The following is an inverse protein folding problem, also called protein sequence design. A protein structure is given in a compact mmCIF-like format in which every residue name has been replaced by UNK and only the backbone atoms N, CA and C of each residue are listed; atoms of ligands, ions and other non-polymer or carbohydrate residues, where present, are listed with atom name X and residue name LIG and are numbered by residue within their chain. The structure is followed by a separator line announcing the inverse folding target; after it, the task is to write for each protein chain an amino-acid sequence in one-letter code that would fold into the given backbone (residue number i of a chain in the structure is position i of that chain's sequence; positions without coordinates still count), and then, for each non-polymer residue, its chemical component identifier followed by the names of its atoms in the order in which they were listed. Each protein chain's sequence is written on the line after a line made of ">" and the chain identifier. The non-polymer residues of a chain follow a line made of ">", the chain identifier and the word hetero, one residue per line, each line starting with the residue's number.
data_IF_225513919399
#
_entry.id   IF_225513919399
#
_cell.length_a   1.000
_cell.length_b   1.000
_cell.length_c   1.000
_cell.angle_alpha   90.00
_cell.angle_beta   90.00
_cell.angle_gamma   90.00
#
_symmetry.space_group_name_H-M   'P 1'
#
loop_
_entity.id
_entity.type
_entity.pdbx_description
1 polymer ?
#
# COMPACT_ATOMS: atom_id res chain seq x y z
N UNK A 1 -5.03 -3.67 -30.00
CA UNK A 1 -6.42 -3.73 -30.02
C UNK A 1 -6.59 -2.52 -28.64
N UNK A 2 -7.51 -1.75 -29.03
CA UNK A 2 -7.73 -0.97 -27.93
C UNK A 2 -9.06 -0.84 -26.95
N UNK A 3 -9.08 -1.33 -25.79
CA UNK A 3 -10.16 -1.63 -24.95
C UNK A 3 -10.64 -0.19 -24.49
N UNK A 4 -11.84 0.01 -25.10
CA UNK A 4 -11.96 1.36 -24.43
C UNK A 4 -13.13 1.27 -23.08
N UNK A 5 -12.21 1.51 -21.97
CA UNK A 5 -12.74 1.66 -20.67
C UNK A 5 -13.84 2.31 -20.68
N UNK A 6 -14.96 1.75 -20.12
CA UNK A 6 -16.12 2.63 -19.84
C UNK A 6 -16.64 3.54 -18.78
N UNK A 7 -16.81 4.91 -18.78
CA UNK A 7 -17.12 5.68 -18.13
C UNK A 7 -17.29 5.82 -16.51
N UNK A 8 -18.28 4.16 -16.50
CA UNK A 8 -18.44 3.76 -15.29
C UNK A 8 -17.31 3.26 -14.44
N UNK A 9 -16.01 2.29 -15.13
CA UNK A 9 -15.31 1.44 -14.99
C UNK A 9 -13.91 2.75 -14.69
N UNK A 10 -14.15 3.69 -15.07
CA UNK A 10 -12.78 4.65 -14.79
C UNK A 10 -12.90 5.56 -13.58
N UNK A 11 -14.63 5.58 -13.36
CA UNK A 11 -15.39 5.98 -12.31
C UNK A 11 -14.69 5.13 -10.87
N UNK A 12 -15.20 3.69 -10.95
CA UNK A 12 -15.29 2.91 -10.16
C UNK A 12 -13.60 2.62 -10.04
N UNK A 13 -12.62 2.99 -10.48
CA UNK A 13 -11.06 2.80 -10.37
C UNK A 13 -10.69 4.11 -9.47
N UNK A 14 -11.09 5.04 -10.41
CA UNK A 14 -10.55 6.43 -9.43
C UNK A 14 -10.94 6.20 -7.54
N UNK A 15 -12.31 5.63 -7.49
CA UNK A 15 -12.93 5.90 -6.03
C UNK A 15 -12.54 4.62 -5.40
N UNK A 16 -11.87 3.42 -6.16
CA UNK A 16 -10.78 2.54 -5.42
C UNK A 16 -9.24 3.17 -5.35
N UNK A 17 -8.67 3.93 -6.03
CA UNK A 17 -7.53 4.66 -5.98
C UNK A 17 -7.10 5.82 -4.46
N UNK A 18 -8.25 6.26 -4.30
CA UNK A 18 -9.09 7.24 -3.17
C UNK A 18 -9.05 6.23 -2.12
N UNK A 19 -9.89 5.16 -1.81
CA UNK A 19 -10.14 4.31 -0.52
C UNK A 19 -8.50 3.40 -0.53
N UNK A 20 -7.81 2.90 -1.54
CA UNK A 20 -6.59 2.62 -1.07
C UNK A 20 -5.49 3.80 -0.54
N UNK A 21 -5.39 5.24 -0.83
CA UNK A 21 -4.43 6.31 -0.55
C UNK A 21 -5.11 6.71 1.28
N UNK A 22 -6.10 7.00 0.91
CA UNK A 22 -6.96 6.89 2.43
C UNK A 22 -6.78 5.98 3.49
N UNK A 23 -6.61 4.41 3.02
CA UNK A 23 -6.00 3.30 4.05
C UNK A 23 -4.56 3.55 3.93
N UNK A 24 -3.70 3.68 3.33
CA UNK A 24 -2.68 4.12 3.21
C UNK A 24 -2.08 5.14 3.93
N UNK A 25 -2.80 6.24 4.29
CA UNK A 25 -2.71 7.50 5.09
C UNK A 25 -3.49 7.34 6.32
N UNK A 26 -4.25 6.37 6.48
CA UNK A 26 -4.60 5.93 7.97
C UNK A 26 -3.51 4.64 8.65
N UNK A 27 -2.01 4.44 8.32
CA UNK A 27 -1.21 3.77 8.69
C UNK A 27 -0.48 4.78 9.69
N UNK A 28 0.55 3.87 10.36
CA UNK A 28 1.65 4.70 11.17
C UNK A 28 2.64 5.05 9.98
N UNK A 29 3.26 6.54 10.14
CA UNK A 29 3.88 7.01 9.26
C UNK A 29 4.94 5.86 8.60
N UNK A 30 5.43 5.31 9.66
CA UNK A 30 6.49 4.63 9.33
C UNK A 30 6.32 3.19 8.67
N UNK A 31 5.51 2.68 8.81
CA UNK A 31 4.54 1.48 8.04
C UNK A 31 4.14 1.94 6.72
N UNK A 32 3.41 3.19 6.50
CA UNK A 32 2.76 3.73 5.18
C UNK A 32 4.48 3.55 4.40
N UNK A 33 5.51 4.49 5.06
CA UNK A 33 7.02 4.70 4.02
C UNK A 33 7.39 3.27 3.91
N UNK A 34 7.43 2.33 4.53
CA UNK A 34 7.83 0.94 4.14
C UNK A 34 6.69 0.59 3.05
N UNK A 35 5.44 0.53 3.20
CA UNK A 35 4.74 0.03 1.98
C UNK A 35 4.68 1.12 0.94
N UNK A 36 5.02 2.55 0.95
CA UNK A 36 5.38 3.18 -0.05
C UNK A 36 7.01 2.58 -0.96
N UNK A 37 7.86 2.41 -0.11
CA UNK A 37 9.18 1.96 -0.90
C UNK A 37 9.22 0.74 -1.22
N UNK A 38 8.55 0.07 -0.57
CA UNK A 38 8.33 -1.19 -0.99
C UNK A 38 7.31 -1.58 -2.38
N UNK A 39 6.36 -1.14 -2.52
CA UNK A 39 5.50 -1.75 -3.83
C UNK A 39 5.16 -0.04 -4.84
N UNK A 40 5.77 0.88 -4.30
CA UNK A 40 5.86 2.12 -5.30
C UNK A 40 6.82 2.73 -6.20
N UNK A 41 8.04 2.20 -5.08
CA UNK A 41 9.46 2.26 -5.74
C UNK A 41 10.14 1.67 -5.82
N UNK A 42 9.67 0.09 -5.70
CA UNK A 42 9.86 -0.94 -6.22
C UNK A 42 11.71 -1.90 -4.97
N UNK A 43 11.39 -0.95 -3.98
CA UNK A 43 12.58 -1.29 -3.02
C UNK A 43 12.37 -2.62 -2.29
N UNK A 44 13.44 -3.73 -2.05
CA UNK A 44 13.65 -4.80 -1.67
C UNK A 44 13.06 -4.54 -0.05
N UNK A 45 12.75 -5.48 0.88
CA UNK A 45 12.78 -5.76 2.09
C UNK A 45 13.82 -5.21 2.36
N UNK A 46 15.04 -5.90 2.14
CA UNK A 46 16.58 -5.80 2.76
C UNK A 46 17.33 -4.31 2.18
N UNK A 47 16.87 -4.00 1.23
CA UNK A 47 17.57 -2.26 0.81
C UNK A 47 16.68 -1.47 1.69
N UNK A 48 15.34 -1.78 2.30
CA UNK A 48 14.65 -0.56 3.00
C UNK A 48 15.32 -1.04 4.30
N UNK A 49 15.26 -2.20 4.87
CA UNK A 49 15.95 -3.01 6.24
C UNK A 49 17.12 -2.33 6.44
N UNK A 50 18.56 -1.92 5.36
CA UNK A 50 19.77 -1.30 5.12
C UNK A 50 19.34 -0.13 5.45
N UNK A 51 18.63 0.69 4.70
CA UNK A 51 18.42 2.61 4.99
C UNK A 51 17.92 2.58 6.00
N UNK A 52 16.75 1.45 7.06
CA UNK A 52 16.49 2.01 8.19
C UNK A 52 17.77 1.05 9.59
N UNK A 53 18.56 1.13 8.90
CA UNK A 53 19.75 0.25 10.19
C UNK A 53 18.05 -1.14 11.12
N UNK A 54 17.81 -1.82 10.35
CA UNK A 54 16.88 -2.92 10.71
C UNK A 54 16.99 -3.70 10.51
N UNK A 55 16.70 -5.17 11.40
CA UNK A 55 16.47 -6.31 10.93
C UNK A 55 15.72 -6.45 9.13
N UNK A 56 15.57 -7.15 8.38
CA UNK A 56 14.74 -7.52 7.30
C UNK A 56 13.95 -8.26 7.78
N UNK A 57 13.86 -8.58 9.06
CA UNK A 57 12.56 -9.53 9.87
C UNK A 57 11.48 -8.59 10.23
N UNK A 58 11.98 -7.32 10.73
CA UNK A 58 11.12 -6.09 11.34
C UNK A 58 10.25 -5.64 9.93
N UNK A 59 11.01 -5.65 8.89
CA UNK A 59 10.31 -4.36 7.74
C UNK A 59 9.40 -5.70 7.35
N UNK A 60 9.70 -6.88 7.54
CA UNK A 60 8.39 -8.10 7.04
C UNK A 60 7.38 -8.61 7.42
N UNK A 61 7.93 -8.37 8.60
CA UNK A 61 6.26 -8.21 10.21
C UNK A 61 5.73 -6.79 9.83
N UNK A 62 6.34 -5.66 9.63
CA UNK A 62 5.65 -4.42 9.07
C UNK A 62 5.18 -4.20 8.16
N UNK A 63 5.24 -4.58 7.29
CA UNK A 63 4.81 -4.67 5.71
C UNK A 63 3.53 -5.60 6.09
N UNK A 64 3.69 -6.37 6.36
CA UNK A 64 2.40 -7.32 6.99
C UNK A 64 1.42 -7.15 7.56
N UNK A 65 1.93 -6.13 9.24
CA UNK A 65 0.76 -5.60 9.81
C UNK A 65 0.61 -4.20 9.00
N UNK A 66 0.76 -3.74 8.39
CA UNK A 66 0.48 -2.80 7.64
C UNK A 66 -0.86 -3.01 6.35
N UNK A 67 -0.80 -4.63 5.44
CA UNK A 67 -1.07 -5.17 4.71
C UNK A 67 -2.59 -5.10 5.25
N UNK A 68 -2.28 -6.10 6.51
CA UNK A 68 -3.86 -6.50 6.93
C UNK A 68 -4.49 -5.06 7.59
N UNK A 69 -3.87 -4.09 7.80
CA UNK A 69 -4.68 -2.91 8.28
C UNK A 69 -5.36 -2.40 7.18
N UNK A 70 -4.94 -1.85 6.22
CA UNK A 70 -5.30 -1.57 5.00
C UNK A 70 -6.58 -2.27 4.56
N UNK A 71 -6.20 -4.10 4.22
CA UNK A 71 -7.52 -5.15 4.24
C UNK A 71 -8.48 -4.55 4.96
N UNK A 72 -8.51 -4.72 6.22
CA UNK A 72 -9.33 -3.90 7.39
C UNK A 72 -10.15 -2.93 7.01
N UNK A 73 -9.41 -1.60 6.38
CA UNK A 73 -9.98 -0.28 6.03
C UNK A 73 -10.61 -0.59 5.23
N UNK A 74 -10.24 -1.40 4.14
CA UNK A 74 -11.45 -1.01 2.90
C UNK A 74 -12.24 -2.16 2.80
N UNK A 75 -12.66 -2.90 3.94
CA UNK A 75 -13.34 -3.96 4.40
C UNK A 75 -14.67 -3.01 4.98
N UNK A 76 -14.27 -2.19 6.02
CA UNK A 76 -15.38 -1.45 6.64
C UNK A 76 -15.70 -0.34 5.43
N UNK A 77 -14.73 -0.04 4.48
CA UNK A 77 -15.82 1.10 3.61
C UNK A 77 -16.74 1.21 2.60
N UNK A 78 -16.13 -0.31 1.80
CA UNK A 78 -16.73 -1.35 0.91
C UNK A 78 -17.83 -2.11 1.86
#
# INVERSE_FOLDING_TARGET
>A
MFVSVSPCEIYERKVTYEQLYAAIASLPDKQAKRIYAHYFLGMSKGAIAKAEGVNKSQITRSIQAALTRIETFLKKVL
#
